data_IF_980173698312
#
_entry.id   IF_980173698312
#
_cell.length_a   1.000
_cell.length_b   1.000
_cell.length_c   1.000
_cell.angle_alpha   90.00
_cell.angle_beta   90.00
_cell.angle_gamma   90.00
#
_symmetry.space_group_name_H-M   'P 1'
#
loop_
_entity.id
_entity.type
_entity.pdbx_description
1 polymer ?
#
# COMPACT_ATOMS: atom_id res chain seq x y z
N UNK A 1 -13.39 -18.98 8.21
CA UNK A 1 -12.62 -17.44 9.13
C UNK A 1 -11.22 -17.71 9.35
N UNK A 2 -10.36 -16.85 9.29
CA UNK A 2 -9.32 -17.30 9.85
C UNK A 2 -8.40 -15.61 10.64
N UNK A 3 -7.53 -15.52 10.93
CA UNK A 3 -7.23 -14.45 12.13
C UNK A 3 -6.19 -13.75 11.12
N UNK A 4 -6.19 -12.66 11.19
CA UNK A 4 -5.60 -11.61 10.44
C UNK A 4 -5.45 -10.72 11.50
N UNK A 5 -3.80 -10.13 11.60
CA UNK A 5 -3.78 -9.42 12.81
C UNK A 5 -4.41 -9.15 13.47
N UNK A 6 -4.33 -10.37 14.45
CA UNK A 6 -5.16 -10.60 15.65
C UNK A 6 -6.68 -10.27 15.47
N UNK A 7 -7.17 -10.65 14.15
CA UNK A 7 -9.07 -10.05 14.39
C UNK A 7 -9.65 -11.42 13.40
N UNK A 8 -10.54 -12.00 13.72
CA UNK A 8 -10.93 -12.59 13.03
C UNK A 8 -11.85 -12.76 12.07
N UNK A 9 -11.34 -12.99 10.63
CA UNK A 9 -11.70 -12.09 9.59
C UNK A 9 -12.54 -13.66 8.62
N UNK A 10 -14.03 -13.06 8.04
CA UNK A 10 -14.89 -13.74 6.86
C UNK A 10 -14.15 -13.45 5.95
N UNK A 11 -13.43 -14.63 5.03
CA UNK A 11 -12.88 -14.42 4.15
C UNK A 11 -13.54 -15.52 2.81
N UNK A 12 -13.66 -14.89 1.00
CA UNK A 12 -13.85 -15.32 0.44
C UNK A 12 -12.87 -16.16 -0.23
N UNK A 13 -12.99 -17.56 -0.23
CA UNK A 13 -11.88 -18.01 -1.31
C UNK A 13 -11.88 -18.59 -2.40
N UNK A 14 -11.00 -17.84 -3.43
CA UNK A 14 -11.27 -18.75 -4.91
C UNK A 14 -10.65 -19.84 -5.01
N UNK A 15 -11.22 -20.85 -5.61
CA UNK A 15 -10.27 -22.42 -6.04
C UNK A 15 -10.54 -22.33 -7.44
N UNK A 16 -9.21 -22.46 -7.75
CA UNK A 16 -9.38 -22.96 -9.13
C UNK A 16 -8.69 -24.39 -9.33
N UNK A 17 -9.17 -25.08 -9.78
CA UNK A 17 -8.51 -27.00 -10.04
C UNK A 17 -8.34 -27.18 -11.49
N UNK A 18 -7.35 -27.96 -12.06
CA UNK A 18 -7.32 -28.48 -13.30
C UNK A 18 -8.02 -29.98 -12.86
N UNK A 19 -8.69 -30.00 -13.95
CA UNK A 19 -9.61 -31.19 -13.97
C UNK A 19 -8.74 -32.35 -14.35
N UNK A 20 -7.34 -32.64 -15.12
CA UNK A 20 -6.68 -34.04 -15.27
C UNK A 20 -5.65 -34.29 -14.25
N UNK A 21 -4.92 -33.23 -13.84
CA UNK A 21 -4.11 -33.45 -12.63
C UNK A 21 -4.54 -33.10 -11.50
N UNK A 22 -6.00 -32.79 -11.27
CA UNK A 22 -6.24 -32.25 -9.90
C UNK A 22 -5.40 -31.04 -8.87
N UNK A 23 -4.58 -30.71 -9.73
CA UNK A 23 -3.40 -29.75 -9.46
C UNK A 23 -4.41 -28.54 -8.86
N UNK A 24 -4.68 -27.76 -7.65
CA UNK A 24 -5.51 -27.24 -6.90
C UNK A 24 -4.64 -25.83 -6.28
N UNK A 25 -5.17 -24.42 -6.60
CA UNK A 25 -5.01 -23.08 -5.82
C UNK A 25 -5.89 -22.65 -5.64
N UNK A 26 -5.66 -21.84 -4.19
CA UNK A 26 -6.64 -20.88 -3.49
C UNK A 26 -6.00 -19.70 -3.24
N UNK A 27 -6.99 -18.65 -3.44
CA UNK A 27 -6.47 -17.56 -3.10
C UNK A 27 -7.55 -16.70 -2.21
N UNK A 28 -7.49 -16.41 -1.02
CA UNK A 28 -8.39 -15.66 0.05
C UNK A 28 -8.55 -14.18 -0.27
N UNK A 29 -9.66 -13.48 -0.23
CA UNK A 29 -10.14 -12.11 -0.47
C UNK A 29 -10.96 -11.95 0.07
N UNK A 30 -11.42 -10.63 0.35
CA UNK A 30 -12.19 -9.59 1.75
C UNK A 30 -13.87 -9.84 1.01
N UNK A 31 -13.78 -9.85 -0.22
CA UNK A 31 -14.97 -9.92 -0.82
C UNK A 31 -15.08 -10.78 -1.78
N UNK A 32 -16.25 -10.78 -3.30
CA UNK A 32 -16.44 -11.64 -3.80
C UNK A 32 -17.33 -10.30 -5.08
N UNK A 33 -15.77 -10.07 -5.63
CA UNK A 33 -16.28 -9.00 -6.65
C UNK A 33 -15.37 -9.26 -7.67
N UNK A 34 -15.36 -8.38 -9.11
CA UNK A 34 -14.79 -8.64 -10.15
C UNK A 34 -13.38 -8.84 -10.13
N UNK A 35 -13.03 -7.63 -9.93
CA UNK A 35 -11.52 -7.56 -9.70
C UNK A 35 -10.75 -8.50 -9.21
N UNK A 36 -11.44 -8.83 -7.64
CA UNK A 36 -10.80 -10.28 -7.09
C UNK A 36 -10.62 -11.40 -7.94
N UNK A 37 -12.20 -11.59 -8.73
CA UNK A 37 -11.88 -12.67 -9.40
C UNK A 37 -10.91 -12.92 -10.82
N UNK A 38 -10.86 -11.25 -11.29
CA UNK A 38 -10.00 -11.21 -12.31
C UNK A 38 -8.30 -11.17 -11.09
N UNK A 39 -7.57 -11.10 -10.52
CA UNK A 39 -6.77 -11.49 -9.98
C UNK A 39 -6.49 -12.71 -9.26
N UNK A 40 -7.82 -13.78 -9.00
CA UNK A 40 -7.61 -14.84 -8.78
C UNK A 40 -7.05 -15.48 -10.08
N UNK A 41 -7.59 -15.57 -11.66
CA UNK A 41 -7.42 -15.88 -12.69
C UNK A 41 -5.84 -15.73 -12.89
N UNK A 42 -5.34 -14.80 -12.99
CA UNK A 42 -3.84 -14.14 -12.71
C UNK A 42 -3.24 -14.65 -11.77
N UNK A 43 -3.39 -14.87 -10.75
CA UNK A 43 -2.46 -15.63 -9.51
C UNK A 43 -2.78 -17.11 -9.90
N UNK A 44 -4.09 -17.98 -10.23
CA UNK A 44 -3.89 -19.15 -10.66
C UNK A 44 -3.47 -19.87 -11.79
N UNK A 45 -3.37 -19.02 -12.95
CA UNK A 45 -2.51 -19.67 -14.12
C UNK A 45 -1.12 -19.25 -13.85
N UNK A 46 -0.82 -18.52 -13.19
CA UNK A 46 0.86 -18.10 -12.63
C UNK A 46 1.30 -19.57 -12.03
N UNK A 47 0.40 -19.50 -10.84
CA UNK A 47 0.93 -20.86 -9.85
C UNK A 47 0.77 -22.62 -10.43
N UNK A 48 -0.02 -22.40 -11.33
CA UNK A 48 -0.44 -23.87 -11.91
C UNK A 48 0.35 -24.17 -13.34
N UNK A 49 1.00 -23.17 -13.72
CA UNK A 49 2.23 -22.88 -14.31
C UNK A 49 1.65 -22.58 -16.17
N UNK A 50 0.23 -22.49 -16.36
CA UNK A 50 -0.25 -22.33 -17.73
C UNK A 50 -1.59 -22.47 -17.71
N UNK A 51 -2.44 -22.32 -19.46
CA UNK A 51 -4.35 -21.38 -19.37
C UNK A 51 -4.45 -22.93 -19.38
N UNK A 52 -5.39 -23.30 -18.86
CA UNK A 52 -6.14 -24.53 -19.84
C UNK A 52 -7.22 -24.38 -20.55
N UNK A 53 -7.04 -24.98 -21.61
CA UNK A 53 -8.06 -24.71 -23.15
C UNK A 53 -9.41 -24.19 -22.62
N UNK A 54 -10.10 -25.03 -21.82
CA UNK A 54 -11.46 -24.91 -21.03
C UNK A 54 -11.86 -24.66 -19.53
N UNK A 55 -12.30 -23.31 -19.14
CA UNK A 55 -12.48 -23.24 -17.56
C UNK A 55 -14.17 -23.37 -17.47
N UNK A 56 -14.39 -24.54 -16.36
CA UNK A 56 -16.14 -24.47 -15.84
C UNK A 56 -16.02 -23.69 -14.71
N UNK A 57 -17.26 -23.13 -14.52
CA UNK A 57 -17.96 -21.72 -13.63
C UNK A 57 -19.33 -22.43 -13.36
N UNK A 58 -19.09 -22.05 -12.01
CA UNK A 58 -20.86 -21.98 -11.41
C UNK A 58 -21.32 -20.29 -11.67
N UNK A 59 -22.87 -20.43 -12.04
CA UNK A 59 -23.16 -19.35 -12.49
C UNK A 59 -23.35 -18.04 -11.20
N UNK A 60 -21.76 -17.86 -10.92
CA UNK A 60 -21.81 -16.76 -10.07
C UNK A 60 -22.11 -15.23 -10.55
N UNK A 61 -22.40 -14.46 -10.00
CA UNK A 61 -22.69 -13.16 -10.46
C UNK A 61 -21.68 -12.01 -10.96
N UNK A 62 -20.03 -12.24 -10.75
CA UNK A 62 -19.36 -12.04 -11.20
C UNK A 62 -18.82 -12.72 -12.25
N UNK A 63 -19.62 -13.49 -12.83
CA UNK A 63 -19.01 -13.99 -14.68
C UNK A 63 -20.51 -13.98 -15.12
N UNK A 64 -21.44 -13.93 -14.73
CA UNK A 64 -22.93 -14.39 -15.46
C UNK A 64 -23.86 -12.96 -14.91
N UNK A 65 -24.23 -12.18 -15.52
CA UNK A 65 -24.74 -11.09 -15.72
C UNK A 65 -26.67 -11.25 -15.39
N UNK A 66 -27.17 -12.26 -16.54
CA UNK A 66 -28.21 -12.75 -16.21
C UNK A 66 -28.16 -14.03 -16.51
N UNK A 67 -29.04 -15.17 -15.77
CA UNK A 67 -28.97 -16.17 -16.34
C UNK A 67 -30.73 -16.26 -17.04
N UNK A 68 -30.15 -17.13 -18.88
CA UNK A 68 -31.62 -16.96 -19.43
C UNK A 68 -32.62 -18.60 -19.41
N UNK A 69 -33.12 -18.92 -20.28
CA UNK A 69 -33.96 -20.09 -20.46
C UNK A 69 -32.76 -21.24 -21.38
N UNK A 70 -32.88 -22.55 -20.50
CA UNK A 70 -31.62 -23.52 -20.85
C UNK A 70 -30.17 -23.46 -20.84
N UNK A 71 -29.71 -23.53 -21.68
CA UNK A 71 -28.16 -22.84 -22.10
C UNK A 71 -27.68 -21.55 -21.76
N UNK A 72 -28.29 -20.30 -22.38
CA UNK A 72 -27.74 -19.00 -22.94
C UNK A 72 -27.80 -18.48 -21.38
N UNK A 73 -26.21 -17.91 -21.17
CA UNK A 73 -26.28 -16.98 -20.21
C UNK A 73 -25.80 -15.36 -20.57
N UNK A 74 -26.23 -14.66 -20.36
CA UNK A 74 -25.54 -13.19 -20.72
C UNK A 74 -24.45 -12.94 -19.73
N UNK A 75 -23.22 -13.22 -20.38
CA UNK A 75 -21.44 -12.90 -19.78
C UNK A 75 -21.32 -11.52 -19.44
N UNK A 76 -20.59 -11.87 -18.44
CA UNK A 76 -20.33 -10.14 -18.05
C UNK A 76 -19.11 -10.03 -18.85
N UNK A 77 -19.10 -8.04 -19.51
CA UNK A 77 -18.58 -8.18 -20.62
C UNK A 77 -16.86 -8.19 -20.27
N UNK A 78 -16.54 -7.55 -19.11
CA UNK A 78 -15.05 -7.93 -18.71
C UNK A 78 -14.77 -9.01 -18.64
N UNK A 79 -15.50 -9.90 -18.21
CA UNK A 79 -15.33 -11.67 -18.18
C UNK A 79 -15.20 -11.80 -19.38
N UNK A 80 -16.00 -11.92 -20.27
CA UNK A 80 -15.77 -12.21 -21.69
C UNK A 80 -14.22 -11.58 -21.96
N UNK A 81 -13.73 -10.25 -21.32
CA UNK A 81 -12.41 -9.98 -21.77
C UNK A 81 -11.57 -10.63 -21.46
N UNK A 82 -11.61 -10.70 -20.31
CA UNK A 82 -10.78 -11.61 -19.86
C UNK A 82 -10.46 -13.23 -20.62
N UNK A 83 -11.64 -13.62 -20.36
CA UNK A 83 -11.79 -14.94 -21.24
C UNK A 83 -10.47 -14.87 -22.76
N UNK A 84 -11.05 -13.90 -23.19
CA UNK A 84 -10.36 -13.38 -24.65
C UNK A 84 -9.13 -13.10 -24.23
N UNK A 85 -8.53 -12.87 -23.44
CA UNK A 85 -7.76 -12.43 -23.34
C UNK A 85 -6.40 -13.67 -22.53
N UNK A 86 -6.89 -14.02 -22.21
CA UNK A 86 -6.17 -15.83 -21.87
C UNK A 86 -6.15 -16.50 -23.48
N UNK A 87 -7.05 -16.32 -24.03
CA UNK A 87 -7.67 -17.52 -24.86
C UNK A 87 -7.72 -19.06 -24.33
N UNK A 88 -9.21 -18.78 -23.48
CA UNK A 88 -9.53 -20.42 -23.19
C UNK A 88 -11.26 -19.73 -23.39
N UNK A 89 -11.90 -21.04 -23.25
CA UNK A 89 -13.39 -21.38 -23.42
C UNK A 89 -14.05 -21.88 -22.25
N UNK A 90 -14.90 -20.55 -21.56
CA UNK A 90 -15.62 -20.22 -20.56
C UNK A 90 -16.88 -21.56 -20.63
N UNK A 91 -17.40 -22.27 -19.57
CA UNK A 91 -18.67 -23.29 -19.49
C UNK A 91 -19.22 -23.09 -18.54
N UNK A 92 -20.52 -22.60 -18.22
CA UNK A 92 -21.18 -23.08 -16.90
C UNK A 92 -21.60 -23.92 -16.58
N UNK A 93 -21.84 -24.40 -15.50
CA UNK A 93 -22.52 -25.57 -15.28
C UNK A 93 -24.33 -25.07 -14.89
N UNK A 94 -25.16 -26.18 -15.53
CA UNK A 94 -26.65 -26.19 -15.32
C UNK A 94 -26.56 -26.14 -14.23
N UNK A 95 -27.65 -24.87 -14.07
CA UNK A 95 -28.51 -24.68 -12.85
C UNK A 95 -29.43 -25.53 -11.77
N UNK A 96 -29.67 -26.87 -12.25
CA UNK A 96 -29.97 -28.01 -12.00
C UNK A 96 -29.43 -29.43 -12.13
N UNK A 97 -28.05 -29.31 -12.43
CA UNK A 97 -27.53 -30.56 -12.44
C UNK A 97 -26.52 -30.83 -10.84
N UNK A 98 -27.45 -31.35 -9.84
CA UNK A 98 -27.23 -31.22 -8.55
C UNK A 98 -26.25 -32.67 -8.27
N UNK A 99 -26.46 -33.71 -9.34
CA UNK A 99 -25.88 -34.94 -9.35
C UNK A 99 -23.80 -34.97 -9.77
N UNK A 100 -23.69 -34.23 -10.46
CA UNK A 100 -22.12 -33.72 -10.78
C UNK A 100 -21.60 -32.55 -9.77
N UNK A 101 -22.28 -31.77 -9.31
CA UNK A 101 -21.97 -30.97 -7.90
C UNK A 101 -21.80 -32.09 -6.47
N UNK A 102 -22.67 -32.94 -6.26
CA UNK A 102 -22.06 -33.70 -5.05
C UNK A 102 -20.88 -34.47 -5.06
N UNK A 103 -19.93 -35.06 -6.32
CA UNK A 103 -18.58 -35.79 -5.83
C UNK A 103 -17.64 -34.56 -5.62
N UNK A 104 -17.87 -33.21 -6.23
CA UNK A 104 -16.71 -32.09 -6.06
C UNK A 104 -17.67 -31.40 -4.26
N UNK A 105 -18.42 -31.53 -3.95
CA UNK A 105 -19.12 -30.76 -2.88
C UNK A 105 -18.45 -32.00 -1.59
N UNK A 106 -18.57 -32.87 -1.49
CA UNK A 106 -17.56 -34.24 -1.09
C UNK A 106 -15.82 -33.84 -1.10
N UNK A 107 -15.83 -33.97 -1.89
CA UNK A 107 -14.09 -33.83 -2.28
C UNK A 107 -13.46 -32.76 -1.22
N UNK A 108 -14.21 -31.80 -1.80
CA UNK A 108 -14.28 -30.16 -1.34
C UNK A 108 -14.32 -29.81 0.41
N UNK A 109 -15.37 -30.69 0.71
CA UNK A 109 -15.19 -30.44 2.22
C UNK A 109 -13.87 -31.47 2.92
N UNK A 110 -13.77 -32.23 2.43
CA UNK A 110 -12.24 -33.31 2.78
C UNK A 110 -11.53 -32.57 2.25
N UNK A 111 -11.00 -32.01 1.53
CA UNK A 111 -9.74 -30.76 1.32
C UNK A 111 -10.10 -29.89 2.16
N UNK A 112 -10.97 -29.24 2.41
CA UNK A 112 -10.88 -28.09 3.41
C UNK A 112 -10.19 -28.45 4.57
N UNK A 113 -10.45 -29.41 5.13
CA UNK A 113 -10.46 -30.42 6.47
C UNK A 113 -9.00 -29.62 6.82
N UNK A 114 -8.16 -31.09 5.62
CA UNK A 114 -6.66 -31.27 5.37
C UNK A 114 -6.19 -29.38 5.23
N UNK A 115 -6.66 -28.39 4.84
CA UNK A 115 -5.90 -27.40 4.07
C UNK A 115 -5.97 -26.40 5.03
N UNK A 116 -6.64 -26.59 5.77
CA UNK A 116 -7.20 -25.50 7.09
C UNK A 116 -6.55 -25.82 8.55
N UNK A 117 -5.96 -27.01 8.36
CA UNK A 117 -5.82 -27.29 10.13
C UNK A 117 -4.11 -27.71 9.90
N UNK A 118 -3.32 -27.14 10.56
CA UNK A 118 -3.85 -25.51 11.70
C UNK A 118 -4.33 -24.16 10.93
N UNK A 119 -4.95 -23.96 11.58
CA UNK A 119 -5.47 -22.29 10.99
C UNK A 119 -4.63 -21.68 11.30
N UNK A 120 -3.85 -20.58 10.25
CA UNK A 120 -2.65 -20.04 10.44
C UNK A 120 -3.50 -18.67 11.15
N UNK A 121 -2.03 -18.10 11.97
CA UNK A 121 -2.53 -16.74 12.43
C UNK A 121 -1.53 -16.05 11.76
N UNK A 122 -1.53 -15.17 11.07
CA UNK A 122 -1.22 -14.18 9.99
C UNK A 122 -1.10 -12.37 9.88
N UNK A 123 0.32 -11.95 9.65
CA UNK A 123 0.18 -10.49 9.42
C UNK A 123 -0.83 -10.18 8.67
N UNK A 124 -1.05 -10.64 7.95
CA UNK A 124 -2.21 -9.42 6.38
C UNK A 124 -2.43 -10.90 5.69
N UNK A 125 -3.59 -10.34 5.16
CA UNK A 125 -3.81 -11.14 3.58
C UNK A 125 -3.40 -11.49 2.64
N UNK A 126 -1.80 -10.82 2.46
CA UNK A 126 -0.62 -11.21 1.70
C UNK A 126 -0.36 -12.21 1.93
N UNK A 127 0.10 -12.15 3.74
CA UNK A 127 0.91 -13.78 3.87
C UNK A 127 0.09 -14.55 4.26
N UNK A 128 -0.92 -14.60 4.22
CA UNK A 128 -2.35 -15.48 4.54
C UNK A 128 -2.56 -15.90 2.41
N UNK A 129 -1.60 -15.49 1.80
CA UNK A 129 -2.25 -15.86 0.42
C UNK A 129 -0.61 -16.28 -0.21
N UNK A 130 0.54 -16.04 0.66
CA UNK A 130 1.70 -16.23 0.10
C UNK A 130 1.77 -18.01 1.03
N UNK A 131 0.91 -18.21 2.22
CA UNK A 131 0.84 -19.40 2.72
C UNK A 131 0.27 -20.27 2.55
N UNK A 132 -0.76 -19.85 1.78
CA UNK A 132 -2.12 -21.20 1.37
C UNK A 132 -1.26 -21.04 -0.09
N UNK A 133 -0.61 -20.44 -1.12
CA UNK A 133 0.25 -21.03 -2.36
C UNK A 133 0.68 -22.31 -1.99
N UNK A 134 1.95 -22.09 -1.16
CA UNK A 134 3.33 -22.96 -0.81
C UNK A 134 2.21 -24.19 -0.14
N UNK A 135 1.25 -23.90 0.60
CA UNK A 135 0.25 -25.18 1.14
C UNK A 135 -0.26 -25.97 -0.08
N UNK A 136 -0.49 -25.06 -1.28
CA UNK A 136 -1.20 -25.92 -1.92
C UNK A 136 -0.10 -26.95 -2.92
N UNK A 137 0.87 -26.14 -2.80
CA UNK A 137 2.20 -27.17 -3.69
C UNK A 137 2.83 -28.26 -2.62
N UNK A 138 2.62 -28.26 -1.14
CA UNK A 138 2.95 -29.55 -0.44
C UNK A 138 2.02 -30.32 -0.57
N UNK A 139 0.68 -29.99 -0.80
CA UNK A 139 -0.24 -31.18 -1.04
C UNK A 139 -0.48 -31.41 -2.26
N UNK A 140 -0.32 -30.87 -2.87
CA UNK A 140 -0.24 -31.78 -4.13
C UNK A 140 1.42 -33.13 -4.49
N UNK A 141 2.45 -32.97 -3.92
CA UNK A 141 3.06 -33.53 -3.44
C UNK A 141 2.85 -34.91 -2.82
N UNK A 142 1.86 -34.46 -1.72
CA UNK A 142 1.27 -35.19 -0.46
C UNK A 142 0.65 -36.25 -0.69
N UNK A 143 -0.51 -35.85 -2.22
CA UNK A 143 -1.43 -36.57 -2.76
C UNK A 143 -1.99 -37.70 -3.35
N UNK A 144 -1.80 -38.78 -3.03
CA UNK A 144 -1.97 -39.10 -4.35
C UNK A 144 -3.07 -39.26 -5.71
N UNK A 145 -3.14 -38.96 -6.46
CA UNK A 145 -4.05 -38.65 -7.67
C UNK A 145 -5.37 -39.61 -7.57
N UNK A 146 -5.12 -40.71 -7.42
CA UNK A 146 -5.97 -41.89 -7.02
C UNK A 146 -6.73 -42.58 -8.05
N UNK A 147 -6.19 -41.53 -9.56
CA UNK A 147 -7.07 -42.31 -10.97
C UNK A 147 -5.34 -42.88 -11.54
N UNK A 148 -4.42 -42.00 -11.01
CA UNK A 148 -3.09 -42.02 -12.38
C UNK A 148 -1.83 -42.21 -11.03
N UNK A 149 -1.02 -42.89 -11.84
CA UNK A 149 0.31 -43.16 -10.53
C UNK A 149 0.69 -42.25 -10.21
N UNK A 150 1.16 -42.18 -9.00
CA UNK A 150 1.34 -40.80 -8.46
C UNK A 150 1.15 -39.95 -7.58
N UNK A 151 1.80 -39.00 -7.46
CA UNK A 151 0.93 -37.57 -6.68
C UNK A 151 0.58 -36.94 -7.28
N UNK A 152 -0.73 -35.83 -6.93
CA UNK A 152 -0.88 -34.67 -8.31
C UNK A 152 0.31 -34.00 -8.53
N UNK A 153 1.43 -33.98 -7.63
CA UNK A 153 2.58 -33.10 -8.21
C UNK A 153 3.01 -33.59 -9.47
N UNK A 154 3.45 -35.22 -9.68
CA UNK A 154 3.87 -35.99 -10.80
C UNK A 154 2.72 -35.86 -11.78
N UNK A 155 1.09 -35.99 -11.69
CA UNK A 155 0.41 -35.93 -12.72
C UNK A 155 0.21 -34.49 -13.49
N UNK A 156 0.75 -33.30 -12.77
CA UNK A 156 0.67 -31.87 -12.84
C UNK A 156 1.97 -31.34 -13.18
N UNK A 157 2.96 -32.29 -13.78
CA UNK A 157 4.57 -31.89 -14.20
C UNK A 157 4.20 -32.54 -15.58
N UNK A 158 3.19 -33.29 -15.95
CA UNK A 158 2.67 -33.61 -17.51
C UNK A 158 1.83 -32.98 -18.03
N UNK A 159 0.98 -32.71 -17.40
CA UNK A 159 -0.40 -31.66 -17.81
C UNK A 159 0.22 -29.99 -18.08
N UNK A 160 1.05 -29.46 -17.32
CA UNK A 160 2.03 -28.26 -17.89
C UNK A 160 1.86 -27.71 -19.29
N UNK A 161 3.11 -28.89 -19.44
CA UNK A 161 3.26 -29.15 -20.95
C UNK A 161 1.97 -28.95 -22.17
N UNK A 162 1.18 -29.44 -21.68
CA UNK A 162 -0.14 -29.34 -22.26
C UNK A 162 -0.85 -28.36 -22.31
N UNK A 163 -0.95 -27.36 -21.36
CA UNK A 163 -1.49 -25.94 -20.89
C UNK A 163 -0.74 -24.92 -22.20
N UNK A 164 -1.51 -23.92 -22.44
CA UNK A 164 -1.40 -22.58 -22.73
C UNK A 164 -0.52 -21.92 -22.12
N UNK A 165 0.51 -21.56 -22.76
CA UNK A 165 1.31 -20.31 -21.99
C UNK A 165 0.31 -19.08 -21.24
N UNK A 166 1.48 -18.52 -20.17
CA UNK A 166 0.20 -17.44 -19.67
C UNK A 166 0.82 -16.36 -20.21
N UNK A 167 -0.17 -15.84 -20.97
CA UNK A 167 0.32 -13.99 -21.09
C UNK A 167 0.87 -12.86 -20.20
N UNK A 168 0.51 -12.08 -20.53
CA UNK A 168 0.47 -10.77 -19.51
C UNK A 168 -0.23 -10.82 -18.30
N UNK A 169 -0.34 -10.51 -17.00
CA UNK A 169 -1.58 -10.64 -16.43
C UNK A 169 -2.47 -9.53 -16.72
N UNK A 170 -3.72 -9.76 -16.94
CA UNK A 170 -5.00 -9.12 -17.24
C UNK A 170 -5.78 -7.83 -16.49
N UNK A 171 -5.51 -6.71 -17.13
CA UNK A 171 -5.19 -5.53 -15.83
C UNK A 171 -6.93 -5.56 -15.49
N UNK A 172 -7.38 -6.15 -14.34
CA UNK A 172 -8.60 -6.29 -13.85
C UNK A 172 -8.78 -5.40 -13.03
N UNK A 173 -9.02 -4.29 -13.33
CA UNK A 173 -9.52 -2.94 -12.54
C UNK A 173 -10.94 -2.78 -12.87
N UNK A 174 -12.16 -2.54 -11.83
CA UNK A 174 -12.77 -2.09 -11.82
C UNK A 174 -13.09 -0.47 -12.32
N UNK A 175 -13.52 0.28 -12.97
CA UNK A 175 -13.19 1.75 -13.03
C UNK A 175 -14.98 2.58 -12.73
N UNK A 176 -14.70 3.52 -11.91
CA UNK A 176 -15.69 4.21 -11.82
C UNK A 176 -15.66 5.64 -12.22
N UNK A 177 -16.14 6.36 -13.02
CA UNK A 177 -16.32 7.73 -13.15
C UNK A 177 -16.86 8.36 -11.50
N UNK A 178 -15.80 9.54 -11.11
CA UNK A 178 -16.13 9.80 -9.94
C UNK A 178 -15.33 11.76 -10.28
N UNK A 179 -16.45 12.09 -9.50
CA UNK A 179 -15.97 14.00 -9.14
C UNK A 179 -14.93 13.81 -8.04
N UNK A 180 -14.12 14.56 -7.88
CA UNK A 180 -13.14 15.07 -6.56
C UNK A 180 -14.23 15.77 -6.22
N UNK A 181 -13.99 15.93 -4.74
CA UNK A 181 -14.79 17.14 -3.65
C UNK A 181 -14.18 18.36 -3.60
N UNK A 182 -14.39 19.25 -3.28
CA UNK A 182 -14.55 20.14 -2.73
C UNK A 182 -12.78 20.61 -1.84
N UNK A 183 -12.80 19.22 -1.06
CA UNK A 183 -11.88 19.15 -0.38
C UNK A 183 -10.96 17.97 -0.89
N UNK A 184 -10.95 17.72 -1.85
CA UNK A 184 -9.83 16.87 -2.72
C UNK A 184 -10.16 15.61 -2.58
N UNK A 185 -11.42 15.19 -2.05
CA UNK A 185 -11.53 13.58 -1.50
C UNK A 185 -12.62 12.98 -2.78
N UNK A 186 -12.16 11.54 -3.00
CA UNK A 186 -13.31 10.44 -3.57
C UNK A 186 -13.79 9.68 -3.28
N UNK A 187 -14.96 9.21 -3.23
CA UNK A 187 -15.51 8.46 -2.26
C UNK A 187 -15.74 7.17 -3.32
N UNK A 188 -15.09 5.80 -2.30
CA UNK A 188 -15.56 4.55 -2.67
C UNK A 188 -15.78 3.79 -1.29
N UNK A 189 -17.09 2.74 -1.99
CA UNK A 189 -17.81 2.47 -0.60
C UNK A 189 -18.18 3.60 0.54
N UNK A 190 -17.55 2.98 1.68
CA UNK A 190 -18.04 3.63 2.44
C UNK A 190 -16.74 4.24 3.02
N UNK A 191 -15.67 4.48 2.47
CA UNK A 191 -14.35 5.41 2.84
C UNK A 191 -14.11 6.47 1.61
N UNK A 192 -12.99 7.28 2.31
CA UNK A 192 -12.93 8.55 1.75
C UNK A 192 -11.65 8.30 1.11
N UNK A 193 -10.47 8.31 -0.51
CA UNK A 193 -9.49 8.93 0.01
C UNK A 193 -8.99 10.31 -0.84
N UNK A 194 -8.01 10.86 -0.42
CA UNK A 194 -7.12 12.23 -1.00
C UNK A 194 -6.91 11.70 -2.51
N UNK A 195 -6.83 12.93 -2.68
CA UNK A 195 -6.88 13.20 -4.07
C UNK A 195 -5.69 14.53 -4.22
N UNK A 196 -5.05 14.80 -5.63
CA UNK A 196 -3.96 15.97 -5.47
C UNK A 196 -5.31 17.05 -5.63
N UNK A 197 -4.57 18.23 -5.13
CA UNK A 197 -5.08 19.37 -4.83
C UNK A 197 -5.96 19.98 -6.54
N UNK A 198 -5.16 20.21 -6.87
CA UNK A 198 -5.29 20.15 -8.82
C UNK A 198 -5.67 19.81 -9.49
N UNK A 199 -6.76 18.61 -8.84
CA UNK A 199 -8.08 17.56 -9.59
C UNK A 199 -9.27 18.27 -8.66
N UNK A 200 -9.17 19.21 -7.52
CA UNK A 200 -10.47 19.26 -6.92
C UNK A 200 -11.57 20.00 -7.70
N UNK A 201 -12.58 19.62 -7.62
CA UNK A 201 -13.81 20.11 -8.41
C UNK A 201 -13.48 19.42 -9.81
N UNK A 202 -13.17 18.47 -10.15
CA UNK A 202 -12.98 17.58 -11.69
C UNK A 202 -13.35 16.62 -11.57
N UNK A 203 -13.98 16.10 -12.54
CA UNK A 203 -14.26 14.42 -13.28
C UNK A 203 -12.81 13.63 -12.91
N UNK A 204 -12.54 12.25 -12.23
CA UNK A 204 -11.14 11.60 -12.49
C UNK A 204 -12.21 10.06 -12.58
N UNK A 205 -11.53 9.06 -13.36
CA UNK A 205 -11.48 7.80 -13.51
C UNK A 205 -10.52 7.25 -12.03
N UNK A 206 -11.87 6.72 -11.43
CA UNK A 206 -11.28 5.44 -10.16
C UNK A 206 -11.15 4.23 -10.78
N UNK A 207 -10.04 3.47 -10.64
CA UNK A 207 -10.00 2.56 -10.86
C UNK A 207 -9.68 1.48 -9.73
N UNK A 208 -10.34 0.75 -9.46
CA UNK A 208 -10.70 -0.40 -8.25
C UNK A 208 -9.74 -1.95 -8.74
N UNK A 209 -8.64 -1.91 -7.67
CA UNK A 209 -8.05 -3.19 -7.65
C UNK A 209 -8.16 -3.73 -6.68
N UNK A 210 -8.12 -5.64 -6.25
CA UNK A 210 -8.37 -6.42 -5.29
C UNK A 210 -7.79 -5.53 -3.78
N UNK A 211 -6.54 -5.06 -4.00
CA UNK A 211 -5.40 -4.17 -2.78
C UNK A 211 -5.50 -2.74 -3.06
N UNK A 212 -5.25 -2.22 -4.48
CA UNK A 212 -5.17 -0.78 -4.20
C UNK A 212 -6.38 -0.11 -5.09
N UNK A 213 -6.85 0.87 -4.76
CA UNK A 213 -7.30 1.97 -6.16
C UNK A 213 -5.93 2.92 -6.58
N UNK A 214 -6.38 2.92 -8.13
CA UNK A 214 -5.62 4.17 -8.42
C UNK A 214 -6.67 5.19 -9.08
N UNK A 215 -6.24 6.16 -8.88
CA UNK A 215 -6.94 7.83 -9.58
C UNK A 215 -6.12 7.95 -11.20
N UNK A 216 -6.84 7.94 -12.07
CA UNK A 216 -6.65 8.37 -13.83
C UNK A 216 -7.52 9.46 -14.13
N UNK A 217 -6.67 10.78 -14.47
CA UNK A 217 -7.45 11.92 -14.82
C UNK A 217 -6.50 12.14 -16.36
N UNK A 218 -7.14 12.96 -17.39
CA UNK A 218 -6.48 13.18 -18.55
C UNK A 218 -5.30 12.02 -19.53
N UNK A 219 -6.02 10.34 -18.82
CA UNK A 219 -4.89 9.22 -19.48
C UNK A 219 -4.34 8.91 -18.47
N UNK A 220 -3.25 9.72 -17.19
CA UNK A 220 -2.48 9.61 -16.59
C UNK A 220 -2.95 9.14 -15.10
N UNK A 221 -1.91 8.00 -14.38
CA UNK A 221 -2.27 7.82 -12.77
C UNK A 221 -1.87 9.38 -12.23
N UNK A 222 -2.66 9.77 -11.28
CA UNK A 222 -2.36 10.84 -10.45
C UNK A 222 -2.31 10.44 -8.98
N UNK A 223 -3.07 9.56 -8.64
CA UNK A 223 -2.42 9.05 -6.96
C UNK A 223 -2.63 8.01 -6.65
N UNK A 224 -2.19 7.25 -6.14
CA UNK A 224 -2.15 5.26 -5.66
C UNK A 224 -2.58 5.24 -3.84
N UNK A 225 -3.85 4.67 -3.78
CA UNK A 225 -4.13 4.29 -2.22
C UNK A 225 -4.26 2.87 -2.40
N UNK A 226 -3.76 2.59 -0.93
CA UNK A 226 -4.28 0.97 -0.77
C UNK A 226 -5.44 1.25 0.00
N UNK A 227 -6.22 -0.33 -0.88
CA UNK A 227 -7.79 0.29 -0.70
C UNK A 227 -8.18 -0.56 1.08
N UNK A 228 -9.08 0.28 1.27
CA UNK A 228 -9.38 -0.08 3.01
C UNK A 228 -10.82 -0.67 2.81
N UNK A 229 -11.06 -1.96 3.22
CA UNK A 229 -12.08 -2.20 3.31
C UNK A 229 -13.13 -2.18 4.93
N UNK A 230 -14.25 -1.77 4.59
CA UNK A 230 -14.80 -1.94 5.68
C UNK A 230 -15.48 -3.35 6.73
N UNK A 231 -14.62 -3.80 7.68
CA UNK A 231 -14.68 -4.96 8.01
C UNK A 231 -16.14 -5.35 8.74
N UNK A 232 -16.68 -4.66 9.15
CA UNK A 232 -18.04 -4.43 10.31
C UNK A 232 -19.13 -3.35 10.02
N UNK A 233 -20.30 -3.53 10.29
CA UNK A 233 -21.43 -2.34 9.98
C UNK A 233 -20.99 -1.51 11.15
N UNK A 234 -20.13 -1.70 12.52
CA UNK A 234 -19.89 -1.18 13.34
C UNK A 234 -18.41 -0.30 13.02
N UNK A 235 -18.19 -0.08 12.36
CA UNK A 235 -16.79 0.86 12.11
C UNK A 235 -17.36 1.40 11.17
N UNK A 236 -16.72 2.79 11.61
CA UNK A 236 -16.76 4.27 11.24
C UNK A 236 -16.17 4.45 10.17
N UNK A 237 -16.68 4.91 9.14
CA UNK A 237 -16.06 5.22 7.49
C UNK A 237 -14.84 6.17 7.71
N UNK A 238 -13.53 5.24 7.17
CA UNK A 238 -12.51 6.04 6.84
C UNK A 238 -12.04 6.55 6.03
N UNK A 239 -11.54 7.82 6.31
CA UNK A 239 -10.66 8.90 5.23
C UNK A 239 -9.22 8.49 5.15
N UNK A 240 -8.65 8.45 4.41
CA UNK A 240 -7.20 8.15 4.14
C UNK A 240 -6.58 9.22 3.05
N UNK A 241 -5.98 9.52 4.03
CA UNK A 241 -5.26 11.24 3.21
C UNK A 241 -3.77 10.54 3.10
N UNK A 242 -3.02 11.56 2.11
CA UNK A 242 -1.71 11.89 1.43
C UNK A 242 -1.80 13.27 1.94
N UNK A 243 -0.79 13.70 2.83
CA UNK A 243 -0.55 15.01 2.98
C UNK A 243 -0.03 16.01 1.71
N UNK A 244 0.30 15.07 1.06
CA UNK A 244 1.70 15.63 -0.39
C UNK A 244 -0.17 16.40 -1.15
N UNK A 245 -0.73 15.83 -1.53
CA UNK A 245 -1.69 15.93 -2.16
C UNK A 245 -2.73 17.46 -1.30
N UNK A 246 -1.89 18.02 -0.74
CA UNK A 246 -2.46 18.62 -0.42
C UNK A 246 -1.52 20.49 0.11
N UNK A 247 -0.18 20.08 -0.70
CA UNK A 247 1.14 20.85 -0.88
C UNK A 247 0.13 22.23 -1.21
N UNK A 248 -0.02 22.36 -2.43
CA UNK A 248 -0.72 23.59 -3.07
C UNK A 248 -1.65 24.25 -2.66
N UNK A 249 -2.28 23.69 -1.75
CA UNK A 249 -3.24 24.33 -0.86
C UNK A 249 -2.80 25.15 0.03
N UNK A 250 -1.45 25.07 1.29
CA UNK A 250 -1.27 25.27 2.20
C UNK A 250 -0.07 26.27 1.71
N UNK A 251 0.27 25.92 0.31
CA UNK A 251 1.65 27.33 -0.51
C UNK A 251 0.47 28.49 -0.68
N UNK A 252 -0.75 28.73 -0.94
CA UNK A 252 -1.35 29.52 -1.15
C UNK A 252 -2.32 30.22 0.17
N UNK A 253 -2.35 29.40 1.02
CA UNK A 253 -3.03 29.54 2.61
C UNK A 253 -2.29 28.22 3.76
N UNK A 254 -0.96 29.04 3.95
CA UNK A 254 -0.41 28.36 4.75
C UNK A 254 -0.94 28.38 6.55
N UNK A 255 -1.96 29.09 6.79
CA UNK A 255 -2.91 28.71 8.34
C UNK A 255 -3.25 27.28 7.95
N UNK A 256 -3.67 26.78 6.85
CA UNK A 256 -4.10 25.71 6.70
C UNK A 256 -3.55 24.61 7.82
N UNK A 257 -2.51 24.66 7.13
CA UNK A 257 -1.26 23.96 7.64
C UNK A 257 -1.26 23.37 9.90
N UNK A 258 -1.92 24.31 10.37
CA UNK A 258 -1.89 24.02 12.24
C UNK A 258 -3.21 23.51 12.50
N UNK A 259 -4.39 23.06 11.76
CA UNK A 259 -5.74 22.63 12.07
C UNK A 259 -5.91 21.06 10.59
N UNK A 260 -5.03 21.13 10.04
CA UNK A 260 -5.87 20.53 8.45
C UNK A 260 -5.71 19.16 9.05
N UNK A 261 -6.75 18.44 8.99
CA UNK A 261 -6.81 16.78 8.89
C UNK A 261 -5.62 16.14 8.17
N UNK A 262 -4.93 16.25 6.90
CA UNK A 262 -4.23 15.63 6.10
C UNK A 262 -3.04 15.80 6.94
N UNK A 263 -2.30 16.82 7.54
CA UNK A 263 -0.84 17.40 8.24
C UNK A 263 -1.05 16.04 9.19
N UNK A 264 -2.21 15.41 10.08
CA UNK A 264 -1.98 14.94 11.11
C UNK A 264 -1.53 13.46 10.96
N UNK A 265 -1.44 13.13 9.71
CA UNK A 265 -0.48 12.04 8.99
C UNK A 265 0.59 12.45 8.68
N UNK A 266 1.51 13.08 9.07
CA UNK A 266 2.83 13.36 8.67
C UNK A 266 3.66 12.60 9.32
N UNK A 267 5.11 12.69 8.64
CA UNK A 267 6.30 11.80 9.74
C UNK A 267 6.43 12.58 10.37
N UNK A 268 6.97 11.99 11.95
CA UNK A 268 7.14 12.48 13.03
C UNK A 268 8.18 13.78 13.09
N UNK A 269 9.31 13.51 12.14
CA UNK A 269 10.08 14.59 12.08
C UNK A 269 9.58 16.33 11.69
N UNK A 270 9.04 15.98 10.60
CA UNK A 270 7.97 16.85 10.22
C UNK A 270 6.86 17.71 10.88
N UNK A 271 6.30 16.62 11.79
CA UNK A 271 5.57 17.14 12.85
C UNK A 271 6.35 17.73 14.02
N UNK A 272 7.43 17.22 14.47
CA UNK A 272 8.42 18.10 15.64
C UNK A 272 8.95 19.48 15.21
N UNK A 273 9.65 19.59 13.52
CA UNK A 273 9.68 20.64 13.15
C UNK A 273 8.73 21.28 12.82
N UNK A 274 7.41 21.42 12.73
CA UNK A 274 5.99 22.24 12.19
C UNK A 274 5.71 22.52 13.93
N UNK A 275 5.76 22.08 15.09
CA UNK A 275 5.92 22.77 16.38
C UNK A 275 7.18 23.70 16.75
N UNK A 276 8.25 23.50 16.26
CA UNK A 276 9.18 24.79 16.65
C UNK A 276 8.90 25.71 15.72
N UNK A 277 8.68 25.57 14.25
CA UNK A 277 8.55 26.96 13.67
C UNK A 277 7.30 27.34 13.80
N UNK A 278 6.13 26.67 14.30
CA UNK A 278 4.58 27.57 14.58
C UNK A 278 5.30 28.42 15.87
N UNK A 279 5.88 28.20 16.92
CA UNK A 279 6.02 29.59 17.91
C UNK A 279 6.87 30.64 17.21
N UNK A 280 7.58 30.69 16.12
CA UNK A 280 7.69 32.02 15.46
C UNK A 280 6.88 32.71 14.07
N UNK A 281 6.73 34.48 14.62
CA UNK A 281 6.02 34.44 13.54
C UNK A 281 6.39 34.32 11.98
N UNK A 282 5.74 33.99 11.10
CA UNK A 282 5.87 33.39 10.15
C UNK A 282 6.48 32.10 9.26
N UNK A 283 6.55 31.33 10.49
CA UNK A 283 6.78 29.94 11.00
C UNK A 283 5.94 28.84 9.88
N UNK A 284 4.93 29.56 9.70
CA UNK A 284 3.80 28.65 8.63
C UNK A 284 4.19 28.69 7.44
N UNK A 285 4.58 29.67 7.22
CA UNK A 285 5.34 30.29 4.99
C UNK A 285 6.85 29.38 5.57
N UNK A 286 7.79 28.97 6.37
CA UNK A 286 8.53 28.49 6.46
C UNK A 286 8.58 27.24 6.37
N UNK A 287 7.68 26.69 7.36
CA UNK A 287 6.87 25.27 7.20
C UNK A 287 6.63 24.91 5.76
N UNK A 288 5.95 25.65 5.59
CA UNK A 288 5.22 25.25 3.83
C UNK A 288 6.12 24.73 2.75
N UNK A 289 7.54 26.01 2.74
CA UNK A 289 8.47 26.04 1.68
C UNK A 289 9.17 24.74 1.83
N UNK A 290 9.25 24.19 3.62
CA UNK A 290 10.44 23.27 3.31
C UNK A 290 9.77 22.24 3.00
N UNK A 291 8.48 21.65 3.20
CA UNK A 291 7.31 20.61 2.59
C UNK A 291 6.94 20.58 1.44
N UNK A 292 7.21 21.84 0.90
CA UNK A 292 6.99 21.97 -0.58
C UNK A 292 8.44 21.46 -1.44
N UNK A 293 9.85 21.41 -0.61
CA UNK A 293 10.69 20.73 -1.29
C UNK A 293 10.48 19.32 -1.61
N UNK A 294 9.52 18.72 -0.99
CA UNK A 294 9.13 17.16 -1.42
C UNK A 294 8.51 17.10 -2.84
N UNK A 295 8.28 18.17 -3.31
CA UNK A 295 7.23 18.59 -4.72
C UNK A 295 8.70 18.10 -5.64
N UNK A 296 10.35 18.39 -5.34
CA UNK A 296 11.27 18.39 -5.89
C UNK A 296 12.02 17.12 -6.23
N UNK A 297 12.34 17.52 -4.68
CA UNK A 297 13.61 16.05 -3.79
C UNK A 297 12.52 14.86 -3.67
N UNK A 298 13.30 13.51 -3.53
CA UNK A 298 12.67 12.73 -2.73
C UNK A 298 12.62 12.33 -0.87
N UNK A 299 11.53 12.57 -1.06
CA UNK A 299 10.98 12.67 0.37
C UNK A 299 11.74 12.05 1.47
N UNK A 300 12.44 11.02 1.74
CA UNK A 300 13.18 10.45 2.46
C UNK A 300 14.22 11.07 2.81
N UNK A 301 14.94 11.65 1.47
CA UNK A 301 16.14 12.88 2.00
C UNK A 301 15.99 14.24 2.51
N UNK A 302 14.28 14.80 2.21
CA UNK A 302 14.00 15.57 2.57
C UNK A 302 13.68 15.38 4.00
N UNK A 303 13.25 14.28 4.68
CA UNK A 303 12.86 13.86 6.00
C UNK A 303 14.13 13.94 6.44
N UNK A 304 15.34 13.21 6.17
CA UNK A 304 16.67 12.69 6.85
C UNK A 304 17.00 14.50 6.91
N UNK A 305 16.95 15.37 5.73
CA UNK A 305 17.76 16.57 6.29
C UNK A 305 16.95 17.36 7.55
N UNK A 306 15.60 17.48 7.43
CA UNK A 306 14.76 18.02 8.33
C UNK A 306 15.21 16.82 9.85
N UNK A 307 15.73 15.70 10.24
CA UNK A 307 16.05 14.76 11.15
C UNK A 307 17.59 15.52 12.06
N UNK A 308 18.30 15.47 10.47
CA UNK A 308 19.59 16.06 10.94
C UNK A 308 19.87 16.96 11.38
N UNK A 309 18.95 18.09 10.63
CA UNK A 309 18.52 19.49 11.48
C UNK A 309 18.05 19.72 13.02
N UNK A 310 17.07 19.15 12.96
CA UNK A 310 16.58 18.93 14.68
C UNK A 310 17.83 18.62 15.67
N UNK A 311 18.47 17.47 15.39
CA UNK A 311 19.53 16.86 15.99
C UNK A 311 20.67 17.50 16.19
N UNK A 312 20.75 19.08 15.48
CA UNK A 312 21.96 19.95 15.66
C UNK A 312 21.33 21.08 16.47
N UNK A 313 20.01 20.50 16.82
CA UNK A 313 19.51 21.68 17.42
C UNK A 313 18.92 23.43 17.05
N UNK A 314 19.12 23.35 15.51
CA UNK A 314 19.32 24.70 14.42
C UNK A 314 18.24 23.95 13.01
N UNK A 315 16.83 23.72 13.21
CA UNK A 315 16.15 23.32 12.47
C UNK A 315 15.72 24.66 11.77
N UNK A 316 16.43 25.14 11.51
CA UNK A 316 15.71 26.65 10.14
C UNK A 316 16.27 26.09 9.29
N UNK A 317 15.28 26.90 7.68
CA UNK A 317 14.73 26.92 6.56
C UNK A 317 16.45 26.64 5.80
N UNK A 318 17.46 27.45 5.97
CA UNK A 318 18.61 27.60 5.34
C UNK A 318 19.91 26.40 5.87
N UNK A 319 19.42 25.64 6.89
CA UNK A 319 20.21 24.80 7.41
C UNK A 319 19.37 23.70 6.82
N UNK A 320 18.10 23.41 6.88
CA UNK A 320 17.59 21.88 6.12
C UNK A 320 18.00 22.45 4.58
N UNK A 321 17.99 23.48 4.25
CA UNK A 321 18.18 23.53 2.57
C UNK A 321 19.47 23.40 2.15
N UNK A 322 20.48 23.76 3.08
CA UNK A 322 22.40 22.94 2.73
C UNK A 322 22.12 21.65 3.14
N UNK A 323 21.62 21.07 4.65
CA UNK A 323 21.77 19.86 4.72
C UNK A 323 21.30 18.39 3.29
N UNK A 324 20.08 19.03 2.97
CA UNK A 324 19.73 18.64 1.51
C UNK A 324 20.40 18.94 0.54
N UNK A 325 20.91 19.84 0.32
CA UNK A 325 22.27 19.88 -1.08
C UNK A 325 23.16 18.89 -0.91
N UNK A 326 23.53 19.18 0.81
CA UNK A 326 24.98 17.92 0.65
C UNK A 326 24.55 16.52 0.69
N UNK A 327 23.34 16.63 0.84
CA UNK A 327 22.64 14.73 0.69
C UNK A 327 23.04 14.43 -0.46
N UNK A 328 21.97 15.56 -1.48
CA UNK A 328 22.19 14.90 -2.87
C UNK A 328 23.44 15.00 -3.36
N UNK A 329 24.03 15.89 -3.08
CA UNK A 329 26.07 15.73 -3.58
C UNK A 329 26.72 15.09 -3.00
N UNK A 330 26.16 14.03 -2.46
CA UNK A 330 26.87 13.38 -1.31
C UNK A 330 28.53 13.88 -0.69
N UNK A 331 27.98 15.50 -0.26
CA UNK A 331 29.38 15.78 0.33
C UNK A 331 28.85 15.32 1.70
N UNK A 332 30.18 15.37 2.13
CA UNK A 332 30.53 14.81 4.12
C UNK A 332 29.27 16.07 4.87
N UNK A 333 29.08 15.60 5.36
CA UNK A 333 27.98 16.06 6.39
C UNK A 333 28.66 17.00 7.90
N UNK A 334 29.64 16.03 7.99
CA UNK A 334 30.79 16.95 8.88
C UNK A 334 31.98 17.76 8.39
N UNK A 335 31.46 18.75 9.17
CA UNK A 335 33.21 19.90 9.12
C UNK A 335 34.51 18.99 9.34
N UNK A 336 34.93 18.77 8.62
CA UNK A 336 36.20 18.49 8.73
C UNK A 336 36.91 19.12 10.12
N UNK A 337 37.11 18.31 11.56
CA UNK A 337 37.93 18.87 12.29
C UNK A 337 39.51 19.57 11.90
N UNK A 338 39.56 20.79 12.17
CA UNK A 338 40.44 21.14 11.76
C UNK A 338 41.38 21.75 12.99
N UNK A 339 42.26 20.79 13.08
CA UNK A 339 43.41 20.77 13.72
C UNK A 339 43.81 22.01 14.08
N UNK A 340 43.70 22.72 15.50
CA UNK A 340 44.15 24.09 16.09
C UNK A 340 45.40 23.80 15.78
N UNK A 341 46.19 24.79 15.72
CA UNK A 341 47.84 24.43 15.12
C UNK A 341 48.30 24.61 16.62
N UNK A 342 49.30 24.27 17.28
CA UNK A 342 50.04 23.99 18.54
C UNK A 342 50.11 25.34 18.89
N UNK A 343 50.88 26.68 17.88
CA UNK A 343 49.89 28.05 18.14
C UNK A 343 49.38 28.54 18.35
N UNK A 344 48.28 28.21 18.26
CA UNK A 344 46.98 28.42 18.85
C UNK A 344 46.60 27.84 20.79
N UNK A 345 47.43 27.49 20.66
CA UNK A 345 46.89 26.36 22.25
C UNK A 345 46.77 28.06 23.42
N UNK A 346 46.47 28.54 24.31
CA UNK A 346 46.06 29.31 24.86
C UNK A 346 47.31 29.48 26.52
N UNK A 347 47.97 29.88 26.19
CA UNK A 347 48.97 29.68 26.93
C UNK A 347 48.61 29.79 28.84
N UNK A 348 47.22 30.51 28.37
CA UNK A 348 46.50 30.73 29.99
C UNK A 348 45.31 31.09 29.43
N UNK A 349 44.42 30.01 29.90
CA UNK A 349 43.00 29.66 29.68
C UNK A 349 42.12 31.05 30.11
N UNK A 350 41.14 31.86 29.43
CA UNK A 350 40.57 32.10 30.16
C UNK A 350 39.73 31.84 31.34
N UNK A 351 40.17 32.15 32.41
CA UNK A 351 38.91 31.76 34.03
C UNK A 351 37.94 33.06 33.49
N UNK A 352 36.51 32.29 33.62
CA UNK A 352 35.62 32.91 33.44
C UNK A 352 35.29 32.90 35.18
N UNK A 353 35.60 34.47 35.13
CA UNK A 353 36.37 34.78 36.74
C UNK A 353 35.09 35.74 36.98
N UNK A 354 33.43 35.66 37.55
CA UNK A 354 32.54 37.14 37.91
C UNK A 354 32.85 37.82 38.56
N UNK A 355 34.23 37.53 39.84
CA UNK A 355 34.61 38.13 40.88
C UNK A 355 35.72 39.19 40.85
N UNK A 356 36.34 39.04 39.39
CA UNK A 356 37.26 39.64 38.79
C UNK A 356 37.01 41.10 38.08
N UNK A 357 35.60 41.34 38.37
CA UNK A 357 34.83 42.36 38.13
C UNK A 357 34.63 43.17 39.49
N UNK A 358 34.23 42.40 40.69
CA UNK A 358 33.86 42.98 41.70
C UNK A 358 35.04 43.55 42.63
N UNK A 359 36.25 42.71 42.34
CA UNK A 359 37.74 43.43 42.58
C UNK A 359 38.30 44.64 42.24
N UNK A 360 37.93 44.77 41.08
CA UNK A 360 37.99 45.88 40.14
C UNK A 360 37.40 47.26 40.65
N UNK A 361 35.92 46.36 40.78
CA UNK A 361 35.22 47.75 41.60
C UNK A 361 35.43 48.61 42.88
N UNK A 362 36.08 47.57 43.73
CA UNK A 362 36.25 47.83 45.22
C UNK A 362 37.44 48.42 45.41
N UNK A 363 38.36 48.25 44.40
CA UNK A 363 40.02 48.60 44.13
C UNK A 363 39.69 50.57 43.42
N UNK A 364 38.80 50.72 42.84
CA UNK A 364 38.21 52.27 42.53
C UNK A 364 37.73 52.91 43.44
N UNK A 365 36.82 52.45 44.49
CA UNK A 365 36.36 53.07 45.46
C UNK A 365 37.25 53.78 46.65
N UNK A 366 38.54 53.19 47.03
CA UNK A 366 39.48 53.41 47.66
C UNK A 366 40.19 54.28 47.80
N UNK A 367 40.38 55.12 46.26
CA UNK A 367 41.04 56.48 45.94
C UNK A 367 40.47 57.43 45.70
N UNK A 368 39.26 57.83 45.91
CA UNK A 368 38.90 58.84 46.01
C UNK A 368 37.96 59.07 47.26
N UNK A 369 38.79 59.80 48.84
CA UNK A 369 37.94 60.40 49.49
C UNK A 369 39.44 60.74 50.78
N UNK A 370 39.53 62.49 50.09
CA UNK A 370 40.24 63.04 51.50
C UNK A 370 39.35 64.22 51.56
#
# INVERSE_FOLDING_TARGET
MTIIAGERTKLQVAHVKLSYSRAFTLRAYLLQTHEMLFDAHNHAFRVLGGVPRRGIYDNMKTAVDKVGRGKERQVNIRFSAMVSHFLFEAEFCNPASGWEKGQIEKNVQDARHRLWQPLPNVPSLEALNDWLETRCRELWSQTGHGSQPGSIADVWSEEIRHLMAVPRPFDGFVEHAKRVSPTCLVHLERNRYSVPASFANRPVSLRVYPDRIVLVAEGQAICEHRRVFARSHDRLSRTVYDWRHYLAVVQRKPGALRNGAPFAEMPPAFRSLQQHLLKRPGGDREMVEILSLVLQHDEQVVLTAVELALQAGVPTKTHIINLLHRLIDGTPLSTPTIPAPPALTLTTEPQANVERYDALRRAREARHAS
#
